data_IF_779647506568
#
_entry.id   IF_779647506568
#
_cell.length_a   1.000
_cell.length_b   1.000
_cell.length_c   1.000
_cell.angle_alpha   90.00
_cell.angle_beta   90.00
_cell.angle_gamma   90.00
#
_symmetry.space_group_name_H-M   'P 1'
#
loop_
_entity.id
_entity.type
_entity.pdbx_description
1 polymer ?
#
# COMPACT_ATOMS: atom_id res chain seq x y z
N UNK A 1 -10.57 33.13 10.31
CA UNK A 1 -9.90 31.61 11.44
C UNK A 1 -11.14 31.99 12.53
N UNK A 2 -11.58 31.45 12.97
CA UNK A 2 -11.87 31.04 14.77
C UNK A 2 -10.76 31.08 15.42
N UNK A 3 -10.44 31.24 16.60
CA UNK A 3 -9.32 31.22 17.27
C UNK A 3 -9.37 30.14 18.22
N UNK A 4 -8.65 29.11 17.81
CA UNK A 4 -9.13 27.88 18.05
C UNK A 4 -8.36 27.23 19.91
N UNK A 5 -7.58 28.01 19.94
CA UNK A 5 -6.79 28.28 21.14
C UNK A 5 -7.56 28.76 22.54
N UNK A 6 -8.50 29.58 21.95
CA UNK A 6 -9.47 30.47 22.80
C UNK A 6 -10.87 29.60 23.08
N UNK A 7 -11.00 28.41 22.68
CA UNK A 7 -12.33 27.70 22.78
C UNK A 7 -12.01 27.12 24.51
N UNK A 8 -13.14 27.54 25.50
CA UNK A 8 -13.29 26.92 26.40
C UNK A 8 -14.13 26.18 26.80
N UNK A 9 -14.05 24.30 26.42
CA UNK A 9 -14.84 23.30 26.17
C UNK A 9 -15.07 23.17 27.09
N UNK A 10 -16.76 22.57 27.29
CA UNK A 10 -18.01 22.31 28.29
C UNK A 10 -16.96 21.00 28.71
N UNK A 11 -16.55 20.58 30.07
CA UNK A 11 -16.33 19.23 30.01
C UNK A 11 -17.97 18.64 30.39
N UNK A 12 -18.04 17.25 29.15
CA UNK A 12 -19.23 16.55 29.48
C UNK A 12 -20.11 16.82 28.59
N UNK A 13 -19.92 17.76 27.37
CA UNK A 13 -21.33 17.48 26.68
C UNK A 13 -20.52 16.63 25.11
N UNK A 14 -19.38 17.04 24.75
CA UNK A 14 -18.99 16.32 23.21
C UNK A 14 -18.34 15.01 23.63
N UNK A 15 -18.65 14.46 22.52
CA UNK A 15 -17.53 12.90 22.75
C UNK A 15 -16.56 13.31 21.70
N UNK A 16 -15.56 12.46 21.96
CA UNK A 16 -14.29 12.79 21.26
C UNK A 16 -14.06 12.84 19.92
N UNK A 17 -13.45 14.29 19.30
CA UNK A 17 -13.53 14.35 17.76
C UNK A 17 -12.13 15.27 17.72
N UNK A 18 -11.81 15.12 15.86
CA UNK A 18 -10.80 15.64 15.59
C UNK A 18 -11.65 16.66 14.72
N UNK A 19 -10.75 17.80 14.16
CA UNK A 19 -11.62 18.81 13.46
C UNK A 19 -10.98 19.57 12.11
N UNK A 20 -10.74 19.90 11.39
CA UNK A 20 -10.27 20.78 10.49
C UNK A 20 -11.06 21.39 9.53
N UNK A 21 -10.92 22.81 9.30
CA UNK A 21 -11.60 23.59 8.27
C UNK A 21 -11.25 22.62 6.82
N UNK A 22 -12.42 23.08 6.07
CA UNK A 22 -12.74 22.65 4.71
C UNK A 22 -13.48 23.23 3.76
N UNK A 23 -13.04 24.43 3.30
CA UNK A 23 -13.93 25.77 2.60
C UNK A 23 -14.39 26.43 3.74
N UNK A 24 -15.47 26.63 3.45
CA UNK A 24 -15.77 27.43 3.90
C UNK A 24 -16.57 26.98 5.59
N UNK A 25 -16.65 25.40 5.60
CA UNK A 25 -17.06 24.43 6.86
C UNK A 25 -15.88 23.86 7.33
N UNK A 26 -16.23 23.29 8.78
CA UNK A 26 -15.42 22.62 9.54
C UNK A 26 -15.87 21.09 9.11
N UNK A 27 -14.80 20.37 8.87
CA UNK A 27 -14.97 19.15 9.45
C UNK A 27 -15.24 18.63 10.33
N UNK A 28 -15.75 17.74 11.30
CA UNK A 28 -15.29 16.97 12.51
C UNK A 28 -15.67 15.59 11.92
N UNK A 29 -14.81 14.72 12.79
CA UNK A 29 -14.78 13.23 12.66
C UNK A 29 -14.40 12.95 14.44
N UNK A 30 -14.60 11.65 14.16
CA UNK A 30 -14.94 10.58 15.31
C UNK A 30 -13.97 9.54 15.43
N UNK A 31 -13.98 8.62 16.48
CA UNK A 31 -13.01 7.37 16.95
C UNK A 31 -13.40 6.41 15.47
N UNK A 32 -14.79 6.18 15.52
CA UNK A 32 -15.35 4.90 14.63
C UNK A 32 -15.30 5.65 13.08
N UNK A 33 -15.04 6.80 12.59
CA UNK A 33 -15.34 7.40 11.79
C UNK A 33 -16.61 7.75 10.94
N UNK A 34 -17.22 7.83 11.91
CA UNK A 34 -18.26 9.25 11.44
C UNK A 34 -17.80 10.86 11.26
N UNK A 35 -18.37 11.13 10.41
CA UNK A 35 -17.72 12.39 9.93
C UNK A 35 -19.38 13.65 9.95
N UNK A 36 -18.73 14.97 10.70
CA UNK A 36 -19.84 16.16 9.63
C UNK A 36 -19.36 17.23 9.96
N UNK A 37 -19.60 17.89 8.36
CA UNK A 37 -19.66 19.36 7.80
C UNK A 37 -20.63 20.25 8.91
N UNK A 38 -19.96 21.55 9.17
CA UNK A 38 -20.37 21.83 10.07
C UNK A 38 -20.06 23.33 9.72
N UNK A 39 -20.90 24.21 9.46
CA UNK A 39 -20.62 25.99 9.57
C UNK A 39 -19.78 26.61 10.70
N UNK A 40 -19.45 27.80 10.69
CA UNK A 40 -18.15 27.91 11.66
C UNK A 40 -18.90 28.17 12.86
N UNK A 41 -20.23 28.94 12.63
CA UNK A 41 -21.18 29.13 14.06
C UNK A 41 -21.69 27.53 14.78
N UNK A 42 -22.01 26.32 14.16
CA UNK A 42 -22.41 25.78 14.99
C UNK A 42 -21.37 24.94 15.28
N UNK A 43 -20.12 25.07 14.59
CA UNK A 43 -18.52 24.20 14.76
C UNK A 43 -18.59 24.93 16.16
N UNK A 44 -18.77 26.38 16.41
CA UNK A 44 -18.23 27.20 17.68
C UNK A 44 -18.72 26.73 18.75
N UNK A 45 -20.39 26.67 18.58
CA UNK A 45 -21.32 26.21 19.74
C UNK A 45 -20.99 24.58 20.13
N UNK A 46 -20.90 23.92 19.06
CA UNK A 46 -20.60 22.09 19.57
C UNK A 46 -18.73 22.20 20.31
N UNK A 47 -18.17 23.10 19.43
CA UNK A 47 -16.92 22.88 20.70
C UNK A 47 -17.10 23.76 21.47
N UNK A 48 -17.89 24.37 22.34
CA UNK A 48 -18.15 25.21 23.43
C UNK A 48 -19.23 24.07 24.08
N UNK A 49 -19.61 23.70 23.53
CA UNK A 49 -20.79 22.80 24.63
C UNK A 49 -22.48 23.76 24.36
N UNK A 50 -22.58 24.28 23.47
CA UNK A 50 -23.43 25.46 23.65
C UNK A 50 -24.54 25.08 22.77
N UNK A 51 -24.32 24.07 22.34
CA UNK A 51 -25.65 23.36 21.06
C UNK A 51 -26.79 23.64 21.85
N UNK A 52 -27.97 24.13 21.18
CA UNK A 52 -29.14 24.50 21.81
C UNK A 52 -29.96 23.21 21.95
N UNK A 53 -30.66 22.63 23.35
CA UNK A 53 -31.30 21.58 23.75
C UNK A 53 -32.63 21.31 22.24
N UNK A 54 -32.86 20.26 21.78
CA UNK A 54 -34.32 19.81 20.99
C UNK A 54 -33.84 20.81 19.26
N UNK A 55 -32.03 21.26 19.13
CA UNK A 55 -32.29 21.95 17.94
C UNK A 55 -31.90 20.82 16.94
N UNK A 56 -31.66 21.38 15.66
CA UNK A 56 -31.50 20.42 14.24
C UNK A 56 -29.87 19.79 14.56
N UNK A 57 -29.00 21.07 14.83
CA UNK A 57 -27.60 20.69 15.19
C UNK A 57 -27.53 19.49 16.32
N UNK A 58 -28.13 19.46 17.29
CA UNK A 58 -28.36 18.38 18.18
C UNK A 58 -28.86 17.10 17.74
N UNK A 59 -29.47 17.24 17.12
CA UNK A 59 -30.07 15.84 16.59
C UNK A 59 -29.46 15.42 15.35
N UNK A 60 -28.85 15.91 14.61
CA UNK A 60 -27.65 15.50 14.09
C UNK A 60 -26.17 15.57 14.55
N UNK A 61 -25.56 15.72 15.11
CA UNK A 61 -24.14 15.48 16.10
C UNK A 61 -24.88 14.13 17.14
N UNK A 62 -25.79 13.87 17.95
CA UNK A 62 -26.78 12.61 18.26
C UNK A 62 -26.69 11.77 17.34
N UNK A 63 -27.33 12.01 15.92
CA UNK A 63 -27.39 11.04 15.17
C UNK A 63 -25.98 10.76 14.61
N UNK A 64 -24.75 10.53 14.70
CA UNK A 64 -23.33 10.44 14.56
C UNK A 64 -22.44 10.53 15.65
N UNK A 65 -22.83 10.03 16.25
CA UNK A 65 -21.93 9.94 18.26
C UNK A 65 -21.41 10.66 18.47
N UNK A 66 -21.32 12.58 17.91
CA UNK A 66 -20.68 13.45 18.84
C UNK A 66 -20.77 13.69 20.19
N UNK A 67 -22.05 13.32 20.70
CA UNK A 67 -22.19 13.61 22.08
C UNK A 67 -22.39 12.84 23.22
N UNK A 68 -21.87 13.03 23.72
CA UNK A 68 -21.30 11.85 25.15
C UNK A 68 -22.79 11.24 25.60
N UNK A 69 -23.63 12.68 25.85
CA UNK A 69 -25.22 11.95 26.40
C UNK A 69 -25.83 11.54 25.46
N UNK A 70 -26.31 10.14 25.81
CA UNK A 70 -26.52 9.00 24.71
C UNK A 70 -25.31 8.55 23.95
N UNK A 71 -24.31 8.95 23.98
CA UNK A 71 -23.14 7.84 23.29
C UNK A 71 -23.28 6.52 22.75
N UNK A 72 -23.42 5.96 22.13
CA UNK A 72 -24.58 4.65 21.47
C UNK A 72 -22.83 3.81 21.32
N UNK A 73 -22.21 3.45 22.91
CA UNK A 73 -20.86 2.45 22.83
C UNK A 73 -20.89 1.41 22.34
N UNK A 74 -21.95 0.37 21.62
CA UNK A 74 -22.09 -1.22 20.87
C UNK A 74 -22.23 -0.58 19.72
N UNK A 75 -22.72 0.26 19.33
CA UNK A 75 -22.57 0.84 17.75
C UNK A 75 -21.27 1.57 17.16
N UNK A 76 -20.52 1.79 18.39
CA UNK A 76 -19.34 2.56 18.02
C UNK A 76 -18.14 1.40 18.19
N UNK A 77 -18.36 0.39 19.00
CA UNK A 77 -17.87 -0.93 19.11
C UNK A 77 -17.68 -1.86 18.06
N UNK A 78 -18.61 -2.17 17.41
CA UNK A 78 -18.90 -2.75 16.31
C UNK A 78 -18.71 -2.28 14.80
N UNK A 79 -18.83 -0.62 14.55
CA UNK A 79 -17.93 -0.40 13.77
C UNK A 79 -16.38 -0.04 13.94
N UNK A 80 -16.32 -0.06 14.99
CA UNK A 80 -14.61 -0.26 14.94
C UNK A 80 -13.98 -1.53 14.15
N UNK A 81 -14.97 -2.28 15.26
CA UNK A 81 -14.41 -3.90 14.96
C UNK A 81 -14.76 -4.09 12.96
N UNK A 82 -15.83 -3.69 12.86
CA UNK A 82 -15.78 -4.01 11.21
C UNK A 82 -14.59 -2.73 10.49
N UNK A 83 -14.16 -1.98 10.80
CA UNK A 83 -13.08 -1.66 9.91
C UNK A 83 -11.96 -2.47 10.23
N UNK A 84 -11.34 -2.40 11.24
CA UNK A 84 -10.40 -3.18 11.66
C UNK A 84 -10.17 -4.66 11.63
N UNK A 85 -11.33 -5.27 10.87
CA UNK A 85 -11.82 -6.88 10.63
C UNK A 85 -10.32 -7.60 10.26
N UNK A 86 -9.54 -7.03 9.65
CA UNK A 86 -8.13 -7.37 9.34
C UNK A 86 -7.35 -7.49 10.41
N UNK A 87 -7.21 -7.13 11.52
CA UNK A 87 -6.47 -7.45 12.05
C UNK A 87 -6.37 -8.45 13.07
N UNK A 88 -7.07 -9.85 13.02
CA UNK A 88 -7.68 -10.65 13.50
C UNK A 88 -6.90 -11.89 12.86
N UNK A 89 -6.40 -11.94 11.71
CA UNK A 89 -5.66 -12.95 10.43
C UNK A 89 -4.91 -12.35 9.74
N UNK A 90 -3.22 -12.89 9.52
CA UNK A 90 -2.47 -12.92 8.66
C UNK A 90 -1.10 -12.79 9.22
N UNK A 91 -0.15 -12.82 8.68
CA UNK A 91 0.16 -11.97 7.02
C UNK A 91 -0.90 -13.07 5.83
N UNK A 92 -0.99 -11.97 4.70
CA UNK A 92 -1.96 -12.43 4.00
C UNK A 92 -0.95 -12.57 2.58
N UNK A 93 -0.14 -11.43 2.92
CA UNK A 93 0.64 -11.06 1.71
C UNK A 93 1.85 -11.33 1.79
N UNK A 94 2.72 -12.48 1.49
CA UNK A 94 4.31 -12.15 1.13
C UNK A 94 4.79 -12.17 -0.21
N UNK A 95 5.92 -11.19 0.29
CA UNK A 95 6.69 -11.10 -1.02
C UNK A 95 8.05 -11.42 -1.39
N UNK A 96 8.04 -11.98 -2.13
CA UNK A 96 9.63 -13.07 -2.58
C UNK A 96 10.65 -12.10 -3.98
N UNK A 97 11.33 -11.84 -3.20
CA UNK A 97 12.18 -11.20 -3.68
C UNK A 97 13.34 -12.42 -4.40
N UNK A 98 13.27 -12.91 -4.94
CA UNK A 98 13.68 -14.34 -5.90
C UNK A 98 15.18 -14.13 -6.24
N UNK A 99 15.49 -12.96 -6.93
CA UNK A 99 17.04 -12.36 -6.86
C UNK A 99 17.13 -10.97 -6.47
N UNK A 100 18.34 -10.39 -6.79
CA UNK A 100 18.48 -8.56 -6.99
C UNK A 100 18.79 -8.76 -8.70
N UNK A 101 19.01 -9.48 -8.91
CA UNK A 101 19.02 -9.60 -10.41
C UNK A 101 18.18 -8.90 -11.64
N UNK A 102 18.74 -8.31 -12.33
CA UNK A 102 17.76 -7.32 -13.46
C UNK A 102 18.86 -7.00 -14.38
N UNK A 103 17.81 -7.13 -15.57
CA UNK A 103 18.47 -6.52 -17.13
C UNK A 103 18.22 -5.09 -17.53
N UNK A 104 17.64 -4.74 -16.48
CA UNK A 104 17.00 -3.25 -16.81
C UNK A 104 17.77 -1.95 -15.78
N UNK A 105 18.39 -0.86 -16.21
CA UNK A 105 18.54 -0.36 -15.02
C UNK A 105 18.04 1.52 -14.98
N UNK A 106 16.69 0.92 -14.19
CA UNK A 106 16.11 1.67 -13.59
C UNK A 106 16.55 3.02 -12.81
N UNK A 107 16.59 4.29 -13.74
CA UNK A 107 16.64 5.47 -12.86
C UNK A 107 16.84 5.96 -10.97
N UNK A 108 15.28 5.07 -10.81
CA UNK A 108 15.10 5.43 -9.69
C UNK A 108 14.88 3.65 -9.06
N UNK A 109 15.55 2.81 -9.45
CA UNK A 109 15.24 1.52 -8.54
C UNK A 109 15.09 1.12 -7.70
N UNK A 110 13.93 1.05 -6.95
CA UNK A 110 14.06 0.34 -5.54
C UNK A 110 14.32 -1.15 -5.21
N UNK A 111 14.73 -1.62 -5.75
CA UNK A 111 14.79 -2.92 -5.52
C UNK A 111 16.38 -3.16 -5.42
N UNK A 112 17.45 -2.74 -5.24
CA UNK A 112 18.58 -2.50 -5.15
C UNK A 112 19.82 -2.92 -5.79
N UNK A 113 19.03 -3.02 -7.53
CA UNK A 113 19.69 -4.03 -8.56
C UNK A 113 21.07 -4.52 -8.05
N UNK A 114 21.17 -5.84 -9.05
CA UNK A 114 22.48 -6.58 -9.17
C UNK A 114 22.31 -6.85 -10.74
N UNK A 115 23.86 -6.85 -11.05
CA UNK A 115 24.11 -7.09 -12.29
C UNK A 115 24.05 -8.68 -12.37
N UNK A 116 23.61 -9.19 -14.17
CA UNK A 116 22.83 -10.46 -14.14
C UNK A 116 23.73 -11.83 -13.83
N UNK A 117 24.91 -10.82 -14.27
CA UNK A 117 26.11 -11.92 -13.44
C UNK A 117 26.57 -12.29 -12.35
N UNK A 118 25.58 -11.50 -11.17
CA UNK A 118 25.63 -11.54 -10.15
C UNK A 118 24.77 -12.77 -9.01
N UNK A 119 24.96 -13.99 -9.32
CA UNK A 119 24.42 -15.31 -9.33
C UNK A 119 24.48 -15.30 -7.87
N UNK A 120 25.01 -14.99 -7.15
CA UNK A 120 25.16 -14.69 -5.69
C UNK A 120 23.93 -13.96 -5.12
N UNK A 121 23.24 -13.14 -5.84
CA UNK A 121 22.29 -12.73 -5.30
C UNK A 121 20.65 -13.18 -5.64
N UNK A 122 21.03 -14.52 -5.83
CA UNK A 122 19.40 -15.47 -6.01
C UNK A 122 19.24 -16.19 -5.05
N UNK A 123 17.85 -16.25 -4.76
CA UNK A 123 16.89 -17.56 -3.63
C UNK A 123 17.18 -18.51 -4.27
N UNK A 124 17.89 -19.28 -3.06
CA UNK A 124 18.23 -20.79 -3.33
C UNK A 124 16.87 -21.82 -3.14
N UNK A 125 17.14 -23.10 -3.47
CA UNK A 125 15.06 -24.01 -3.10
C UNK A 125 15.35 -23.98 -1.64
N UNK A 126 16.00 -24.25 -1.36
CA UNK A 126 16.57 -24.08 0.46
C UNK A 126 15.71 -22.89 1.14
N UNK A 127 16.38 -21.74 0.83
CA UNK A 127 16.05 -20.16 1.26
C UNK A 127 14.61 -20.60 0.76
N UNK A 128 13.63 -20.83 -0.50
CA UNK A 128 12.77 -20.55 -1.03
C UNK A 128 11.72 -21.51 0.38
N UNK A 129 12.41 -22.93 0.56
CA UNK A 129 11.45 -23.89 1.07
C UNK A 129 11.00 -22.98 2.40
N UNK A 130 12.22 -22.42 3.14
CA UNK A 130 11.94 -22.05 4.50
C UNK A 130 11.22 -21.23 4.71
N UNK A 131 11.34 -20.10 3.52
CA UNK A 131 10.19 -19.38 3.60
C UNK A 131 8.94 -19.75 3.16
N UNK A 132 8.16 -20.79 2.35
CA UNK A 132 7.07 -21.25 2.51
C UNK A 132 6.52 -21.86 3.24
N UNK A 133 7.55 -22.93 4.48
CA UNK A 133 7.04 -23.46 6.24
C UNK A 133 6.30 -21.68 6.75
N UNK A 134 7.10 -20.95 6.68
CA UNK A 134 6.72 -19.32 7.18
C UNK A 134 5.50 -18.87 6.85
N UNK A 135 5.20 -18.92 4.98
CA UNK A 135 3.78 -18.69 4.82
C UNK A 135 2.79 -19.52 5.25
N UNK A 136 3.02 -20.74 5.44
CA UNK A 136 2.10 -21.83 6.12
C UNK A 136 1.83 -21.24 7.75
N UNK A 137 2.71 -20.61 8.32
CA UNK A 137 2.01 -20.44 9.99
C UNK A 137 1.19 -19.09 9.64
N UNK A 138 1.10 -18.33 8.47
CA UNK A 138 -0.01 -17.20 8.74
C UNK A 138 -1.19 -17.67 9.52
N UNK A 139 -1.61 -17.27 10.05
CA UNK A 139 -3.16 -17.51 10.56
C UNK A 139 -4.28 -17.28 9.23
N UNK A 140 -3.94 -16.36 8.24
CA UNK A 140 -4.78 -16.11 7.60
C UNK A 140 -5.33 -17.44 6.49
N UNK A 141 -6.92 -18.05 5.89
CA UNK A 141 -6.71 -18.77 5.77
C UNK A 141 -6.41 -18.50 4.11
N UNK A 142 -6.40 -17.20 3.74
CA UNK A 142 -6.27 -16.88 2.16
C UNK A 142 -4.99 -16.32 2.42
N UNK A 143 -3.98 -16.88 1.53
CA UNK A 143 -2.80 -16.28 1.26
C UNK A 143 -2.40 -15.99 -0.27
N UNK A 144 -1.30 -14.96 -0.64
CA UNK A 144 -0.86 -14.52 -1.74
C UNK A 144 0.26 -14.33 -1.49
N UNK A 145 1.17 -15.58 -2.58
CA UNK A 145 2.87 -15.11 -2.84
C UNK A 145 2.61 -14.16 -3.90
N UNK A 146 3.69 -13.31 -3.62
CA UNK A 146 4.37 -12.36 -4.78
C UNK A 146 5.85 -12.21 -4.94
N UNK A 147 5.75 -12.76 -6.47
CA UNK A 147 6.93 -12.97 -7.14
C UNK A 147 7.87 -11.11 -7.18
N UNK A 148 8.58 -10.90 -6.44
CA UNK A 148 9.47 -9.23 -6.74
C UNK A 148 10.74 -9.76 -7.06
N UNK A 149 11.70 -8.64 -6.87
CA UNK A 149 13.40 -8.85 -7.22
C UNK A 149 13.73 -7.83 -7.90
N UNK A 150 14.42 -7.91 -8.36
CA UNK A 150 15.29 -6.97 -9.69
C UNK A 150 14.70 -6.90 -11.07
N UNK A 151 14.38 -8.97 -11.13
CA UNK A 151 13.41 -9.34 -11.89
C UNK A 151 13.45 -10.53 -12.00
N UNK A 152 12.19 -10.68 -11.63
CA UNK A 152 12.16 -12.22 -11.13
C UNK A 152 12.15 -13.28 -12.25
N UNK A 153 11.89 -13.18 -13.52
CA UNK A 153 11.91 -14.18 -14.83
C UNK A 153 13.69 -14.20 -14.59
N UNK A 154 14.73 -13.77 -13.94
CA UNK A 154 16.07 -14.16 -13.93
C UNK A 154 16.04 -15.26 -13.37
N UNK A 155 15.58 -15.58 -12.20
CA UNK A 155 15.36 -16.71 -11.42
C UNK A 155 14.51 -17.50 -11.52
N UNK A 156 14.21 -17.98 -12.97
CA UNK A 156 12.70 -18.40 -13.19
C UNK A 156 12.64 -20.24 -12.27
N UNK A 157 13.84 -20.28 -12.09
CA UNK A 157 13.58 -21.79 -11.85
C UNK A 157 13.19 -21.76 -10.44
N UNK A 158 13.36 -20.98 -9.35
CA UNK A 158 13.40 -20.86 -8.11
C UNK A 158 11.92 -20.27 -8.23
N UNK A 159 11.35 -19.74 -9.15
CA UNK A 159 9.98 -19.50 -9.21
C UNK A 159 9.14 -20.47 -9.40
N UNK A 160 9.32 -21.48 -10.17
CA UNK A 160 9.04 -22.81 -10.61
C UNK A 160 8.21 -23.73 -9.74
N UNK A 161 9.68 -23.33 -8.35
CA UNK A 161 9.55 -24.29 -7.39
C UNK A 161 8.86 -24.13 -6.27
N UNK A 162 8.84 -22.52 -6.23
CA UNK A 162 8.22 -22.21 -5.43
C UNK A 162 6.43 -22.37 -5.67
N UNK A 163 6.03 -21.74 -6.46
CA UNK A 163 4.40 -22.49 -7.16
C UNK A 163 4.28 -23.83 -6.79
N UNK A 164 5.22 -24.56 -7.21
CA UNK A 164 5.20 -25.79 -7.18
C UNK A 164 4.64 -26.51 -5.62
N UNK A 165 5.68 -26.31 -5.14
CA UNK A 165 6.12 -26.74 -3.47
C UNK A 165 4.89 -25.36 -2.55
N UNK A 166 4.62 -24.73 -2.71
CA UNK A 166 3.37 -23.68 -1.82
C UNK A 166 2.38 -24.45 -2.53
N UNK A 167 2.12 -24.55 -3.18
CA UNK A 167 0.73 -25.23 -4.28
C UNK A 167 0.30 -26.86 -3.07
N UNK A 168 1.17 -27.56 -2.92
CA UNK A 168 1.13 -29.09 -2.58
C UNK A 168 1.06 -28.41 -0.13
N UNK A 169 1.55 -27.39 -0.47
CA UNK A 169 1.75 -27.06 1.01
C UNK A 169 0.07 -26.63 1.44
N UNK A 170 -0.25 -25.72 0.80
CA UNK A 170 -1.54 -24.92 1.04
C UNK A 170 -2.42 -25.76 0.66
N UNK A 171 -2.34 -26.49 -0.07
CA UNK A 171 -3.45 -28.23 0.35
C UNK A 171 -3.39 -28.77 1.62
N UNK A 172 -2.04 -29.27 1.53
CA UNK A 172 -2.14 -30.15 3.32
C UNK A 172 -2.20 -29.00 4.35
N UNK A 173 -2.07 -27.38 4.21
CA UNK A 173 -2.43 -26.89 5.41
C UNK A 173 -4.01 -26.64 5.38
N UNK A 174 -4.92 -26.78 4.31
CA UNK A 174 -6.32 -25.99 4.13
C UNK A 174 -6.02 -24.24 3.46
N UNK A 175 -5.27 -23.80 2.95
CA UNK A 175 -5.18 -22.64 2.50
C UNK A 175 -5.75 -23.19 1.74
N UNK A 176 -6.31 -21.32 0.97
CA UNK A 176 -6.09 -20.59 -0.19
C UNK A 176 -4.71 -20.01 -0.70
N UNK A 177 -4.28 -20.34 -1.93
CA UNK A 177 -3.31 -20.11 -2.41
C UNK A 177 -2.94 -18.87 -4.06
N UNK A 178 -2.76 -17.69 -3.92
CA UNK A 178 -3.00 -17.81 -5.01
C UNK A 178 -1.31 -16.86 -5.43
N UNK A 179 -1.23 -16.68 -6.21
CA UNK A 179 0.01 -16.04 -6.89
C UNK A 179 0.20 -15.11 -8.25
N UNK A 180 0.91 -13.74 -7.77
CA UNK A 180 1.18 -13.17 -8.24
C UNK A 180 2.50 -12.40 -9.08
N UNK A 181 2.95 -11.83 -9.86
CA UNK A 181 4.29 -11.72 -10.40
C UNK A 181 4.43 -10.26 -10.59
N UNK A 182 5.04 -9.11 -10.44
CA UNK A 182 5.62 -7.67 -10.77
C UNK A 182 7.07 -8.31 -11.57
N UNK A 183 6.62 -7.95 -13.08
CA UNK A 183 7.81 -8.60 -14.07
C UNK A 183 8.20 -7.15 -14.98
N UNK A 184 8.94 -6.63 -15.50
CA UNK A 184 9.10 -6.06 -16.64
C UNK A 184 9.14 -6.68 -17.71
N UNK A 185 8.84 -7.85 -17.89
CA UNK A 185 8.62 -8.85 -19.49
C UNK A 185 9.25 -9.05 -20.51
N UNK A 186 10.45 -8.38 -19.82
CA UNK A 186 11.29 -7.89 -21.05
C UNK A 186 12.56 -9.57 -21.18
N UNK A 187 11.81 -10.32 -20.60
CA UNK A 187 12.55 -12.09 -20.03
C UNK A 187 11.36 -13.17 -20.70
N UNK A 188 10.04 -12.51 -20.82
CA UNK A 188 9.25 -13.10 -20.81
C UNK A 188 9.09 -14.21 -22.78
N UNK A 189 8.55 -15.36 -22.18
CA UNK A 189 8.85 -15.83 -24.01
C UNK A 189 7.43 -16.70 -23.78
N UNK A 190 6.84 -17.14 -24.94
CA UNK A 190 5.53 -17.89 -24.81
C UNK A 190 5.47 -19.12 -24.13
N UNK A 191 6.58 -20.09 -23.62
CA UNK A 191 6.46 -21.50 -22.90
C UNK A 191 6.54 -20.66 -21.52
N UNK A 192 7.38 -19.82 -21.02
CA UNK A 192 7.21 -19.31 -19.45
C UNK A 192 5.74 -18.44 -19.13
N UNK A 193 5.06 -17.75 -20.50
CA UNK A 193 3.84 -17.29 -20.23
C UNK A 193 2.84 -18.26 -20.58
N UNK A 194 2.86 -19.69 -21.07
CA UNK A 194 2.38 -20.50 -21.06
C UNK A 194 1.94 -21.20 -19.34
N UNK A 195 3.07 -21.64 -19.27
CA UNK A 195 3.42 -22.28 -17.91
C UNK A 195 2.91 -21.57 -16.32
N UNK A 196 3.23 -19.84 -16.62
CA UNK A 196 2.65 -19.35 -15.63
C UNK A 196 1.28 -19.06 -15.29
N UNK A 197 0.68 -18.89 -16.29
CA UNK A 197 -1.29 -18.78 -16.80
C UNK A 197 -1.62 -20.57 -16.37
N UNK A 198 -0.80 -21.53 -16.73
CA UNK A 198 -1.16 -22.81 -16.70
C UNK A 198 -1.16 -22.97 -14.63
N UNK A 199 -0.65 -21.91 -14.31
CA UNK A 199 -0.17 -22.15 -12.93
C UNK A 199 -0.99 -20.95 -11.85
N UNK A 200 -1.84 -20.47 -13.01
CA UNK A 200 -2.35 -19.47 -12.66
C UNK A 200 -2.13 -18.13 -11.64
N UNK A 201 -0.46 -17.91 -12.04
CA UNK A 201 0.01 -16.49 -11.55
C UNK A 201 -0.25 -15.41 -12.40
N UNK A 202 -1.02 -14.85 -11.77
CA UNK A 202 -1.33 -13.45 -11.96
C UNK A 202 -0.07 -11.85 -12.63
N UNK A 203 -0.14 -11.52 -13.70
CA UNK A 203 0.94 -10.96 -13.93
C UNK A 203 0.55 -9.25 -13.77
N UNK A 204 1.64 -8.38 -13.89
CA UNK A 204 1.60 -6.91 -13.40
C UNK A 204 3.05 -6.55 -14.19
N UNK A 205 2.97 -5.43 -14.67
CA UNK A 205 3.95 -4.56 -14.90
C UNK A 205 4.50 -3.71 -14.72
N UNK A 206 5.27 -3.29 -15.18
CA UNK A 206 5.73 -1.65 -14.57
C UNK A 206 6.07 -0.64 -16.03
N UNK A 207 4.80 0.46 -15.97
CA UNK A 207 5.12 1.34 -17.58
C UNK A 207 4.40 2.69 -16.67
N UNK A 208 5.89 3.73 -17.07
CA UNK A 208 6.38 5.14 -16.45
C UNK A 208 4.87 5.77 -17.48
N UNK A 209 4.62 5.47 -18.48
CA UNK A 209 4.25 6.35 -19.33
C UNK A 209 4.43 5.84 -21.08
N UNK A 210 4.39 7.42 -21.60
CA UNK A 210 5.29 7.11 -22.94
C UNK A 210 6.17 6.51 -23.40
N UNK A 211 6.13 5.86 -24.77
CA UNK A 211 7.58 4.96 -24.75
C UNK A 211 9.06 6.19 -24.48
N UNK A 212 9.10 7.43 -24.91
CA UNK A 212 10.41 8.02 -24.57
C UNK A 212 10.38 8.28 -22.88
N UNK A 213 9.18 8.51 -22.18
CA UNK A 213 10.02 8.46 -20.82
C UNK A 213 9.96 7.63 -20.43
N UNK A 214 9.30 6.09 -20.82
CA UNK A 214 9.34 5.52 -20.37
C UNK A 214 11.11 4.61 -20.57
N UNK A 215 11.59 4.49 -22.05
CA UNK A 215 13.07 4.24 -22.06
C UNK A 215 14.26 5.10 -21.59
N UNK A 216 13.80 6.25 -21.39
CA UNK A 216 14.74 7.21 -20.30
C UNK A 216 14.57 6.82 -19.29
N UNK A 217 13.73 6.26 -18.53
CA UNK A 217 13.69 5.78 -17.17
C UNK A 217 14.26 4.04 -16.61
N UNK A 218 13.78 3.46 -17.74
CA UNK A 218 13.55 2.08 -17.60
C UNK A 218 14.75 1.50 -18.52
N UNK A 219 16.14 1.99 -18.50
CA UNK A 219 16.69 1.55 -19.38
C UNK A 219 17.02 -0.17 -19.68
N UNK A 220 16.34 -0.69 -20.67
CA UNK A 220 17.00 -1.99 -21.25
C UNK A 220 18.13 -1.39 -22.60
N UNK A 221 18.73 -2.31 -21.91
CA UNK A 221 20.32 -2.43 -23.26
C UNK A 221 19.93 -2.50 -24.72
N UNK A 222 19.01 -2.99 -25.02
CA UNK A 222 18.24 -2.85 -26.80
C UNK A 222 17.80 -1.48 -26.83
N UNK A 223 17.36 -0.81 -25.65
CA UNK A 223 16.44 0.52 -25.81
C UNK A 223 15.13 0.69 -26.53
N UNK A 224 14.69 -0.46 -26.18
CA UNK A 224 13.16 -0.97 -26.71
C UNK A 224 12.25 -1.30 -25.39
N UNK A 225 12.81 -1.34 -24.11
CA UNK A 225 11.90 -1.40 -23.14
C UNK A 225 10.21 -1.44 -23.00
N UNK A 226 9.69 -0.10 -23.40
CA UNK A 226 8.65 0.52 -23.18
C UNK A 226 8.05 -0.52 -24.87
N UNK A 227 8.46 -0.88 -25.87
CA UNK A 227 7.85 -1.56 -26.97
C UNK A 227 7.82 -3.24 -26.89
N UNK A 228 8.71 -3.85 -26.28
CA UNK A 228 8.11 -5.24 -25.16
C UNK A 228 7.54 -5.01 -24.20
N UNK A 229 7.41 -4.55 -23.56
CA UNK A 229 6.21 -4.42 -22.25
C UNK A 229 4.76 -4.45 -22.67
N UNK A 230 4.42 -3.29 -23.90
CA UNK A 230 3.54 -3.47 -24.72
C UNK A 230 3.00 -4.77 -25.07
N UNK A 231 3.88 -4.61 -26.20
CA UNK A 231 3.65 -6.48 -26.79
C UNK A 231 3.49 -6.92 -25.79
N UNK A 232 4.34 -7.59 -25.19
CA UNK A 232 3.66 -8.52 -23.93
C UNK A 232 2.05 -8.65 -23.26
N UNK A 233 2.02 -7.08 -22.92
CA UNK A 233 0.75 -7.14 -22.28
C UNK A 233 -0.72 -7.38 -23.22
N UNK A 234 -0.30 -7.30 -24.32
CA UNK A 234 -1.37 -7.37 -25.20
C UNK A 234 -1.22 -8.68 -25.72
N UNK A 235 -0.36 -9.73 -25.51
CA UNK A 235 -0.20 -11.11 -25.69
C UNK A 235 -0.61 -11.61 -24.38
N UNK A 236 -0.39 -11.27 -23.09
CA UNK A 236 -1.30 -11.67 -21.89
C UNK A 236 -2.85 -11.79 -21.98
N UNK A 237 -2.72 -10.17 -22.44
CA UNK A 237 -4.09 -10.01 -22.04
C UNK A 237 -5.36 -10.99 -23.31
N UNK A 238 -5.05 -11.46 -24.75
CA UNK A 238 -5.25 -11.95 -25.69
C UNK A 238 -5.48 -13.57 -24.92
N UNK A 239 -4.50 -13.77 -24.24
CA UNK A 239 -4.38 -15.04 -23.51
C UNK A 239 -5.20 -15.45 -22.85
N UNK A 240 -5.80 -14.20 -22.04
CA UNK A 240 -6.71 -14.44 -20.91
C UNK A 240 -7.71 -14.55 -21.68
N UNK A 241 -8.67 -13.90 -22.54
CA UNK A 241 -9.20 -13.99 -23.23
C UNK A 241 -9.36 -15.59 -24.02
N UNK A 242 -8.45 -16.11 -24.52
CA UNK A 242 -8.41 -16.95 -24.91
C UNK A 242 -8.88 -18.58 -24.33
N UNK A 243 -8.18 -17.95 -22.91
CA UNK A 243 -8.69 -19.13 -21.87
C UNK A 243 -10.23 -18.68 -21.19
N UNK A 244 -11.13 -18.62 -21.78
CA UNK A 244 -12.66 -17.57 -21.84
C UNK A 244 -12.54 -17.09 -20.13
N UNK A 245 -11.53 -16.46 -19.44
CA UNK A 245 -11.47 -15.16 -18.66
C UNK A 245 -11.62 -14.29 -19.41
N UNK A 246 -12.62 -13.51 -18.07
CA UNK A 246 -13.84 -12.13 -18.09
C UNK A 246 -12.51 -11.07 -18.26
N UNK A 247 -12.34 -10.13 -19.29
CA UNK A 247 -11.50 -9.14 -19.23
C UNK A 247 -11.77 -8.24 -18.62
N UNK A 248 -12.95 -7.95 -17.68
CA UNK A 248 -12.88 -7.13 -16.71
C UNK A 248 -12.55 -7.30 -15.35
N UNK A 249 -11.76 -8.93 -15.14
CA UNK A 249 -10.89 -8.90 -13.78
C UNK A 249 -10.05 -9.76 -14.41
N UNK A 250 -9.77 -10.38 -15.82
CA UNK A 250 -8.74 -10.57 -15.92
C UNK A 250 -7.93 -9.75 -17.10
N UNK A 251 -6.75 -8.98 -16.60
CA UNK A 251 -6.00 -8.03 -17.53
C UNK A 251 -4.46 -7.87 -16.68
N UNK A 252 -3.76 -7.22 -17.78
CA UNK A 252 -2.79 -6.99 -17.10
C UNK A 252 -2.80 -5.58 -16.79
N UNK A 253 -2.86 -5.11 -15.36
CA UNK A 253 -2.26 -4.10 -14.64
C UNK A 253 -0.69 -3.55 -14.64
N UNK A 254 -0.94 -2.18 -14.88
CA UNK A 254 0.78 -1.21 -14.54
C UNK A 254 1.40 -0.55 -13.32
N UNK A 255 2.62 -0.87 -12.96
CA UNK A 255 2.81 0.57 -12.18
C UNK A 255 3.50 1.49 -12.30
N UNK A 256 3.05 2.90 -11.97
CA UNK A 256 3.86 3.91 -12.27
C UNK A 256 4.52 4.26 -11.44
N UNK A 257 5.81 4.70 -11.62
CA UNK A 257 6.90 5.37 -10.64
C UNK A 257 6.66 7.16 -11.41
N UNK A 258 6.16 7.71 -10.56
CA UNK A 258 5.72 9.33 -11.11
C UNK A 258 7.87 9.95 -10.77
N UNK A 259 7.81 10.43 -11.63
CA UNK A 259 9.48 11.49 -11.17
C UNK A 259 9.14 12.88 -11.93
N UNK A 260 9.54 13.52 -11.87
CA UNK A 260 9.90 14.92 -11.97
C UNK A 260 9.64 14.80 -13.80
N UNK A 261 10.09 14.11 -14.68
CA UNK A 261 9.66 13.99 -15.99
C UNK A 261 8.37 13.45 -16.42
N UNK A 262 8.01 12.87 -15.05
CA UNK A 262 6.66 12.41 -15.03
C UNK A 262 5.51 14.02 -15.81
N UNK A 263 5.78 14.36 -14.75
CA UNK A 263 4.54 15.42 -14.72
C UNK A 263 3.95 16.16 -15.45
N UNK A 264 4.99 17.14 -16.36
CA UNK A 264 4.35 17.49 -17.50
C UNK A 264 3.55 16.59 -18.85
N UNK A 265 3.53 15.15 -18.47
CA UNK A 265 2.99 14.44 -19.12
C UNK A 265 1.63 13.72 -18.61
N UNK A 266 1.15 14.05 -17.75
CA UNK A 266 0.18 14.17 -17.15
C UNK A 266 -0.79 12.97 -17.91
N UNK A 267 -1.24 13.71 -19.10
CA UNK A 267 -2.65 13.28 -20.33
C UNK A 267 -1.70 11.78 -21.01
N UNK A 268 -0.59 12.05 -20.84
CA UNK A 268 -0.07 10.86 -21.88
C UNK A 268 0.41 9.93 -21.00
N UNK A 269 0.55 10.01 -20.10
CA UNK A 269 0.40 8.54 -18.85
C UNK A 269 -1.25 8.14 -18.89
N UNK A 270 -2.04 8.63 -18.95
CA UNK A 270 -3.48 8.39 -18.45
C UNK A 270 -4.04 7.51 -19.94
N UNK A 271 -3.42 8.19 -20.78
CA UNK A 271 -3.48 8.07 -22.14
C UNK A 271 -2.75 6.48 -22.68
N UNK A 272 -1.62 6.53 -22.34
CA UNK A 272 -0.71 5.43 -22.27
C UNK A 272 -1.50 4.06 -21.70
N UNK A 273 -2.04 3.96 -20.27
CA UNK A 273 -2.60 3.29 -19.80
C UNK A 273 -4.01 2.63 -19.69
N UNK A 274 -5.00 3.60 -20.38
CA UNK A 274 -6.50 3.57 -21.18
C UNK A 274 -5.40 2.56 -22.36
N UNK A 275 -4.36 2.70 -23.23
CA UNK A 275 -4.40 2.40 -24.61
C UNK A 275 -3.77 0.80 -24.15
N UNK A 276 -3.08 0.49 -23.22
CA UNK A 276 -3.21 -1.05 -22.98
C UNK A 276 -4.28 -2.03 -21.93
N UNK A 277 -5.38 -1.24 -22.34
CA UNK A 277 -6.50 -1.70 -21.64
C UNK A 277 -6.39 -2.05 -19.99
N UNK A 278 -6.06 -1.11 -19.43
CA UNK A 278 -5.54 -0.79 -17.67
C UNK A 278 -6.83 -0.13 -17.43
N UNK A 279 -7.44 -1.10 -16.94
CA UNK A 279 -8.88 -0.25 -15.73
C UNK A 279 -8.68 0.65 -14.90
N UNK A 280 -7.24 0.39 -14.08
CA UNK A 280 -6.77 1.41 -12.94
C UNK A 280 -5.57 1.99 -13.26
N UNK A 281 -4.99 2.91 -12.87
CA UNK A 281 -4.08 4.04 -12.35
C UNK A 281 -3.61 3.88 -11.19
N UNK A 282 -2.81 3.86 -10.80
CA UNK A 282 -2.08 4.35 -9.40
C UNK A 282 -1.36 5.50 -9.69
N UNK A 283 -1.44 6.89 -9.55
CA UNK A 283 -0.43 7.92 -9.90
C UNK A 283 0.40 7.98 -8.67
N UNK A 284 1.25 6.75 -8.44
CA UNK A 284 2.26 6.94 -7.14
C UNK A 284 3.14 8.12 -6.93
N UNK A 285 3.52 8.67 -5.86
CA UNK A 285 4.91 9.88 -5.77
C UNK A 285 5.91 8.41 -5.96
N UNK A 286 6.76 9.50 -6.03
CA UNK A 286 8.12 8.82 -5.63
C UNK A 286 8.55 8.54 -4.12
N UNK A 287 9.03 7.22 -3.99
CA UNK A 287 9.15 6.85 -2.65
C UNK A 287 10.84 7.08 -2.94
N UNK A 288 11.01 7.79 -1.05
CA UNK A 288 12.53 8.45 -1.33
C UNK A 288 13.41 7.12 -1.07
N UNK A 289 13.10 5.83 -1.63
CA UNK A 289 14.24 4.62 -1.35
C UNK A 289 14.98 3.88 -2.17
N UNK A 290 15.91 3.52 -1.99
CA UNK A 290 17.04 2.52 -3.12
C UNK A 290 17.92 3.88 -4.10
N UNK A 291 17.67 3.55 -5.14
CA UNK A 291 18.79 4.56 -5.95
C UNK A 291 18.39 5.67 -5.94
N UNK A 292 16.67 5.67 -5.74
CA UNK A 292 15.93 7.05 -5.93
C UNK A 292 16.79 8.17 -4.85
N UNK A 293 16.96 7.66 -3.65
CA UNK A 293 18.14 8.36 -2.90
C UNK A 293 19.00 9.08 -3.42
N UNK A 294 19.58 7.98 -4.20
CA UNK A 294 21.26 8.62 -4.71
C UNK A 294 20.66 9.66 -5.75
N UNK A 295 19.66 9.27 -6.81
CA UNK A 295 19.51 10.46 -8.18
C UNK A 295 18.54 11.34 -7.40
N UNK A 296 17.72 11.55 -6.49
CA UNK A 296 16.95 12.28 -5.97
C UNK A 296 16.45 13.80 -6.38
N UNK A 297 17.89 14.49 -6.32
CA UNK A 297 17.72 15.81 -6.50
C UNK A 297 17.68 16.05 -8.14
N UNK A 298 17.34 15.08 -8.96
CA UNK A 298 17.37 15.37 -10.29
C UNK A 298 15.38 14.46 -10.77
N UNK A 299 15.13 13.68 -9.46
CA UNK A 299 13.74 12.96 -9.96
C UNK A 299 12.63 13.04 -9.17
N UNK A 300 13.42 13.98 -7.85
CA UNK A 300 12.43 14.37 -6.87
C UNK A 300 11.84 15.96 -7.45
N UNK A 301 10.79 16.56 -7.05
CA UNK A 301 9.61 17.37 -7.35
C UNK A 301 9.14 17.96 -6.25
N UNK A 302 8.51 19.26 -6.47
CA UNK A 302 7.66 19.61 -4.75
C UNK A 302 6.46 18.91 -4.89
N UNK A 303 6.18 19.05 -3.87
CA UNK A 303 4.57 18.42 -3.48
C UNK A 303 3.63 19.15 -4.44
N UNK A 304 3.68 19.99 -4.07
CA UNK A 304 2.93 21.06 -4.95
C UNK A 304 2.72 21.18 -6.50
N UNK A 305 3.65 20.37 -7.26
CA UNK A 305 3.63 20.18 -8.42
C UNK A 305 3.67 18.52 -8.61
N UNK A 306 3.77 18.08 -7.62
CA UNK A 306 2.86 16.55 -7.59
C UNK A 306 0.99 16.23 -7.64
N UNK A 307 0.92 17.39 -6.60
CA UNK A 307 -0.69 17.94 -6.38
C UNK A 307 -1.41 18.54 -7.69
N UNK A 308 -0.14 18.80 -8.72
CA UNK A 308 -0.99 19.75 -9.72
C UNK A 308 -1.14 18.58 -10.48
N UNK A 309 0.26 17.59 -11.19
CA UNK A 309 -0.54 16.80 -11.71
C UNK A 309 -1.32 15.14 -11.86
N UNK A 310 -0.89 15.28 -9.89
CA UNK A 310 -2.74 14.58 -9.85
C UNK A 310 -4.01 15.03 -10.17
N UNK A 311 -4.10 16.35 -9.52
CA UNK A 311 -5.46 16.97 -10.43
C UNK A 311 -5.43 16.54 -11.95
N UNK A 312 -4.49 17.06 -12.57
CA UNK A 312 -5.10 17.31 -13.43
C UNK A 312 -5.24 15.82 -14.47
N UNK A 313 -4.41 14.84 -14.05
CA UNK A 313 -4.55 13.17 -14.34
C UNK A 313 -6.02 13.14 -14.15
N UNK A 314 -6.49 13.39 -13.09
CA UNK A 314 -7.27 13.08 -12.48
C UNK A 314 -9.13 13.47 -12.89
N UNK A 315 -9.00 14.72 -13.19
CA UNK A 315 -9.73 15.60 -14.00
C UNK A 315 -10.38 15.20 -15.01
N UNK A 316 -8.51 14.76 -16.28
CA UNK A 316 -9.07 14.10 -17.72
C UNK A 316 -9.37 12.80 -17.71
N UNK A 317 -8.68 11.52 -16.50
CA UNK A 317 -9.57 10.64 -15.94
C UNK A 317 -11.08 10.47 -15.78
N UNK A 318 -11.80 11.63 -15.39
CA UNK A 318 -12.99 11.73 -15.52
C UNK A 318 -13.92 11.99 -16.61
N UNK A 319 -12.98 13.26 -17.04
CA UNK A 319 -13.87 13.31 -18.72
C UNK A 319 -13.81 11.71 -19.27
N UNK A 320 -12.80 10.85 -19.50
CA UNK A 320 -12.63 9.95 -20.29
C UNK A 320 -13.99 8.92 -19.82
N UNK A 321 -14.17 9.29 -18.03
CA UNK A 321 -15.70 8.49 -17.77
C UNK A 321 -16.67 8.69 -18.35
N UNK A 322 -16.44 10.04 -17.89
CA UNK A 322 -18.18 10.39 -18.92
C UNK A 322 -18.30 10.27 -20.08
N UNK A 323 -17.14 9.76 -20.97
CA UNK A 323 -17.70 9.38 -22.67
C UNK A 323 -17.46 7.89 -22.61
N UNK A 324 -17.37 7.39 -21.34
CA UNK A 324 -17.37 6.03 -21.57
C UNK A 324 -16.48 5.12 -21.72
N UNK A 325 -15.20 5.74 -21.29
CA UNK A 325 -14.10 5.01 -20.82
C UNK A 325 -13.34 4.72 -19.40
N UNK A 326 -13.49 3.19 -19.06
CA UNK A 326 -13.69 3.12 -17.65
C UNK A 326 -12.11 3.09 -17.38
N UNK A 327 -12.06 3.92 -16.29
CA UNK A 327 -10.41 4.29 -15.95
C UNK A 327 -10.44 4.64 -14.34
N UNK A 328 -10.02 4.07 -13.50
CA UNK A 328 -10.21 4.59 -12.26
C UNK A 328 -8.94 4.93 -11.40
N UNK A 329 -8.76 6.04 -11.01
CA UNK A 329 -7.88 6.18 -10.00
C UNK A 329 -7.94 5.73 -8.52
N UNK A 330 -6.63 4.88 -8.25
CA UNK A 330 -6.87 3.62 -7.09
C UNK A 330 -6.65 4.40 -5.95
N UNK A 331 -6.07 5.34 -5.37
CA UNK A 331 -6.07 6.33 -4.17
C UNK A 331 -7.11 6.78 -4.12
N UNK A 332 -7.81 7.79 -5.19
CA UNK A 332 -9.47 8.20 -4.95
C UNK A 332 -10.46 7.30 -4.59
N UNK A 333 -9.78 6.12 -5.24
CA UNK A 333 -11.32 4.97 -5.09
C UNK A 333 -11.03 4.60 -4.09
N UNK A 334 -9.85 3.63 -3.36
CA UNK A 334 -9.51 3.65 -1.89
C UNK A 334 -9.95 4.34 -0.59
N UNK A 335 -9.88 6.31 -0.82
CA UNK A 335 -10.17 6.75 0.40
C UNK A 335 -11.73 7.10 0.14
N UNK A 336 -12.26 7.27 -1.26
CA UNK A 336 -13.71 7.33 -1.01
C UNK A 336 -14.50 6.42 -0.74
N UNK A 337 -14.61 5.31 -0.72
CA UNK A 337 -14.65 4.00 -0.44
C UNK A 337 -14.65 3.94 1.06
N UNK A 338 -13.51 4.39 1.68
CA UNK A 338 -13.43 4.71 3.18
C UNK A 338 -14.31 6.00 3.89
N UNK A 339 -14.50 7.03 2.98
CA UNK A 339 -15.08 8.10 3.37
C UNK A 339 -16.50 7.96 3.38
N UNK A 340 -17.24 7.09 2.39
CA UNK A 340 -18.37 7.40 1.51
C UNK A 340 -18.75 6.02 2.24
N UNK A 341 -18.63 4.80 2.32
CA UNK A 341 -19.03 3.68 2.09
C UNK A 341 -18.92 2.64 4.20
N UNK A 342 -18.21 4.04 4.54
CA UNK A 342 -17.35 3.58 6.20
C UNK A 342 -16.80 1.82 6.12
N UNK A 343 -16.14 1.76 4.87
CA UNK A 343 -15.77 0.29 5.13
C UNK A 343 -13.90 0.50 5.02
N UNK A 344 -13.15 -0.26 5.01
CA UNK A 344 -11.80 -0.50 4.63
C UNK A 344 -11.41 -1.11 3.58
N UNK A 345 -10.47 -0.61 2.41
CA UNK A 345 -10.71 -2.15 1.63
C UNK A 345 -9.29 -3.02 1.33
N UNK A 346 -9.08 -2.67 2.60
CA UNK A 346 -7.59 -3.32 3.42
C UNK A 346 -6.67 -3.36 2.62
N UNK A 347 -6.52 -2.26 1.45
CA UNK A 347 -5.24 -1.91 1.06
C UNK A 347 -3.79 -1.05 1.67
N UNK A 348 -3.52 -2.11 1.84
CA UNK A 348 -2.04 -2.23 3.20
C UNK A 348 -1.27 -1.07 3.76
N UNK A 349 -1.45 -0.19 2.58
CA UNK A 349 -0.49 0.71 2.74
C UNK A 349 -0.70 2.07 3.60
N UNK A 350 -2.49 1.93 3.10
CA UNK A 350 -3.57 3.16 3.46
C UNK A 350 -4.38 2.63 4.36
N UNK A 351 -4.02 1.49 5.06
CA UNK A 351 -5.24 0.97 6.43
C UNK A 351 -4.36 1.09 7.68
N UNK A 352 -4.83 1.48 8.95
CA UNK A 352 -4.29 1.40 10.24
C UNK A 352 -5.11 0.18 10.74
N UNK A 353 -3.90 -0.28 11.59
CA UNK A 353 -2.69 0.02 11.60
C UNK A 353 -2.42 -0.82 10.00
N UNK A 354 -0.62 -0.41 9.73
CA UNK A 354 -0.62 -0.72 8.22
C UNK A 354 -0.31 -2.03 7.93
N UNK A 355 0.06 -2.27 6.57
CA UNK A 355 0.15 -3.88 6.22
C UNK A 355 1.34 -4.35 6.91
N UNK A 356 2.80 -3.72 7.27
CA UNK A 356 4.10 -3.88 7.65
C UNK A 356 3.70 -5.11 8.83
N UNK A 357 3.98 -6.20 8.51
CA UNK A 357 4.35 -7.58 9.94
C UNK A 357 2.73 -7.65 10.19
N UNK A 358 1.71 -7.23 9.77
CA UNK A 358 0.41 -7.95 10.00
C UNK A 358 -0.68 -8.45 9.01
N UNK A 359 -0.34 -7.55 7.71
CA UNK A 359 -0.88 -7.96 6.96
C UNK A 359 0.39 -8.49 5.31
N UNK A 360 1.14 -8.26 5.80
CA UNK A 360 2.13 -8.48 4.73
C UNK A 360 3.45 -8.66 5.03
N UNK A 361 4.31 -9.64 4.60
CA UNK A 361 6.12 -10.14 5.41
C UNK A 361 6.69 -10.32 3.92
N UNK A 362 7.84 -9.28 3.65
CA UNK A 362 8.72 -9.76 2.43
C UNK A 362 9.66 -10.72 2.97
N UNK A 363 10.32 -11.40 2.03
CA UNK A 363 11.59 -12.60 2.03
C UNK A 363 12.60 -12.05 0.81
N UNK A 364 13.80 -12.16 1.25
CA UNK A 364 14.70 -11.26 0.39
C UNK A 364 15.65 -12.87 -0.17
N UNK A 365 16.73 -12.36 -1.16
CA UNK A 365 17.18 -13.61 -1.63
C UNK A 365 18.07 -14.52 -0.64
N UNK A 366 18.47 -13.78 0.14
CA UNK A 366 19.60 -14.44 1.06
C UNK A 366 18.81 -15.00 2.54
N UNK A 367 17.31 -15.16 2.60
CA UNK A 367 16.50 -15.40 3.89
C UNK A 367 16.24 -14.33 4.85
N UNK A 368 16.83 -13.22 4.52
CA UNK A 368 16.31 -11.94 5.11
C UNK A 368 14.87 -12.10 5.62
N UNK A 369 14.00 -11.84 6.37
CA UNK A 369 12.88 -11.52 6.49
C UNK A 369 12.46 -10.06 6.93
N UNK A 370 11.31 -9.40 6.02
CA UNK A 370 10.96 -7.90 6.30
C UNK A 370 9.47 -7.86 6.69
N UNK A 371 9.36 -6.74 7.85
CA UNK A 371 8.12 -6.88 8.10
C UNK A 371 6.83 -6.58 6.52
N UNK A 372 8.06 -5.17 6.08
CA UNK A 372 7.44 -4.98 4.23
C UNK A 372 8.22 -4.68 3.26
N UNK A 373 8.27 -4.42 1.87
CA UNK A 373 9.04 -4.59 0.96
C UNK A 373 9.67 -2.87 1.31
N UNK A 374 9.07 -1.99 1.55
CA UNK A 374 9.72 -0.68 1.94
C UNK A 374 10.24 -1.10 3.59
N UNK A 375 10.31 -1.88 3.95
CA UNK A 375 10.94 -2.21 5.01
C UNK A 375 12.63 -3.15 4.68
N UNK A 376 12.62 -4.08 4.07
CA UNK A 376 13.70 -3.78 3.17
C UNK A 376 14.36 -3.53 2.31
N UNK A 377 13.83 -1.94 1.69
CA UNK A 377 14.60 -0.77 1.61
C UNK A 377 15.48 -0.14 2.06
N UNK A 378 15.02 0.27 3.05
CA UNK A 378 15.36 0.62 4.14
C UNK A 378 16.67 -0.24 4.91
N UNK A 379 16.57 -1.37 5.15
CA UNK A 379 17.64 -2.27 5.20
C UNK A 379 18.34 -2.38 4.65
N UNK A 380 18.63 -2.22 3.30
CA UNK A 380 19.31 -1.94 2.00
C UNK A 380 20.41 -0.44 1.78
N UNK A 381 19.50 0.24 2.54
CA UNK A 381 20.32 1.49 3.21
C UNK A 381 21.34 1.89 4.20
N UNK A 382 21.06 0.51 4.79
CA UNK A 382 21.85 0.57 5.72
C UNK A 382 21.23 1.21 7.25
N UNK A 383 19.39 1.32 7.30
CA UNK A 383 19.00 1.30 8.56
C UNK A 383 18.20 0.14 8.90
N UNK A 384 19.11 -0.65 9.84
CA UNK A 384 18.42 -1.88 10.42
C UNK A 384 17.59 -1.89 11.42
N UNK A 385 16.82 -0.63 12.03
CA UNK A 385 16.59 0.11 13.32
C UNK A 385 15.30 -0.83 13.92
N UNK A 386 14.41 -1.10 12.48
CA UNK A 386 12.58 -1.34 12.95
C UNK A 386 12.05 -2.55 12.18
N UNK A 387 12.64 -3.39 11.75
CA UNK A 387 12.06 -3.97 10.33
C UNK A 387 12.88 -5.36 9.90
N UNK A 388 13.68 -5.74 10.67
CA UNK A 388 13.75 -7.50 10.72
C UNK A 388 12.85 -8.25 11.48
N UNK A 389 11.96 -9.39 10.91
CA UNK A 389 11.38 -10.63 11.63
C UNK A 389 13.20 -11.04 11.74
N UNK A 390 12.76 -11.67 12.69
CA UNK A 390 14.78 -12.45 13.20
C UNK A 390 14.27 -13.61 12.41
N UNK A 391 15.92 -13.87 11.75
CA UNK A 391 16.42 -14.93 11.07
C UNK A 391 16.09 -15.98 11.50
N UNK A 392 15.88 -16.91 10.47
CA UNK A 392 15.53 -18.55 10.46
C UNK A 392 16.79 -19.45 10.85
N UNK A 393 18.21 -19.02 10.75
CA UNK A 393 19.16 -19.95 10.81
C UNK A 393 20.06 -19.19 12.16
N UNK A 394 19.70 -19.70 13.00
CA UNK A 394 20.88 -20.47 13.97
C UNK A 394 20.65 -21.48 15.17
N UNK A 395 21.24 -23.02 14.60
CA UNK A 395 21.14 -24.02 15.29
C UNK A 395 21.96 -23.91 16.82
N UNK A 396 20.76 -23.13 17.96
CA UNK A 396 20.44 -23.04 19.16
C UNK A 396 19.52 -23.81 19.99
N UNK A 397 19.62 -25.13 20.56
CA UNK A 397 18.07 -25.65 21.48
C UNK A 397 18.26 -25.01 22.34
N UNK A 398 18.36 -23.83 22.76
CA UNK A 398 18.34 -22.93 23.87
C UNK A 398 17.19 -21.81 23.31
N UNK A 399 16.91 -21.56 22.06
CA UNK A 399 16.07 -20.28 21.67
C UNK A 399 14.82 -20.64 21.50
N UNK A 400 14.18 -21.38 23.01
CA UNK A 400 13.11 -22.15 23.08
C UNK A 400 11.97 -21.57 23.75
N UNK A 401 11.92 -20.08 23.85
CA UNK A 401 11.62 -19.16 25.02
C UNK A 401 11.11 -17.89 24.53
N UNK A 402 9.67 -17.87 23.89
CA UNK A 402 9.60 -16.84 22.65
C UNK A 402 10.26 -15.74 21.92
N UNK A 403 9.48 -16.55 20.33
CA UNK A 403 9.44 -15.45 19.29
C UNK A 403 8.75 -14.33 19.57
N UNK A 404 9.27 -13.23 20.07
CA UNK A 404 9.40 -12.04 19.79
C UNK A 404 9.48 -11.24 18.65
N UNK A 405 7.87 -11.45 17.91
CA UNK A 405 8.21 -9.83 16.79
C UNK A 405 8.13 -8.68 17.52
N UNK A 406 9.08 -8.27 17.20
CA UNK A 406 9.42 -6.44 17.80
C UNK A 406 8.90 -5.35 16.34
N UNK A 407 7.64 -5.18 16.52
CA UNK A 407 6.74 -4.71 15.65
C UNK A 407 6.78 -2.85 15.98
N UNK A 408 8.01 -2.61 15.32
CA UNK A 408 7.95 -0.61 14.89
C UNK A 408 6.54 -0.55 14.62
N UNK A 409 5.73 0.54 15.29
CA UNK A 409 4.20 1.05 14.31
C UNK A 409 4.83 2.07 14.11
N UNK A 410 4.10 2.33 12.75
CA UNK A 410 4.12 3.92 12.42
C UNK A 410 2.21 3.62 12.19
N UNK A 411 1.84 5.24 12.20
CA UNK A 411 0.47 5.56 11.81
C UNK A 411 0.38 6.45 10.84
N UNK A 412 0.49 5.66 9.31
CA UNK A 412 -0.03 6.18 8.40
C UNK A 412 -1.48 6.99 8.59
N UNK A 413 -1.12 8.08 8.62
CA UNK A 413 -3.12 9.19 8.69
C UNK A 413 -2.91 9.84 7.52
N UNK A 414 -3.57 9.34 6.73
CA UNK A 414 -4.05 9.83 5.24
C UNK A 414 -5.43 10.75 5.55
N UNK A 415 -5.34 11.80 5.29
CA UNK A 415 -5.83 13.40 5.22
C UNK A 415 -6.83 13.67 3.28
N UNK A 416 -7.98 13.83 3.36
CA UNK A 416 -8.75 14.91 2.37
C UNK A 416 -7.60 15.82 3.03
N UNK A 417 -7.14 16.67 2.21
CA UNK A 417 -6.94 18.05 2.23
C UNK A 417 -7.82 19.24 1.52
N UNK A 418 -8.36 20.38 1.00
CA UNK A 418 -8.49 21.21 -0.04
C UNK A 418 -7.30 22.29 -0.33
N UNK A 419 -6.90 22.42 -1.64
CA UNK A 419 -6.43 23.32 -2.28
C UNK A 419 -6.73 24.95 -1.30
N UNK A 420 -5.91 26.10 -1.94
CA UNK A 420 -6.17 27.40 -1.34
C UNK A 420 -7.64 27.71 -1.99
N UNK A 421 -8.01 27.01 -3.14
CA UNK A 421 -9.25 27.18 -3.79
C UNK A 421 -10.35 26.73 -3.56
N UNK A 422 -10.67 25.55 -3.01
CA UNK A 422 -11.62 24.83 -1.69
C UNK A 422 -11.74 23.74 -2.55
N UNK A 423 -10.60 22.71 -3.61
CA UNK A 423 -11.06 22.11 -4.26
C UNK A 423 -10.11 20.55 -3.78
N UNK A 424 -10.98 19.04 -3.62
CA UNK A 424 -10.41 18.60 -2.68
C UNK A 424 -8.96 18.06 -3.29
N UNK A 425 -8.23 17.89 -2.26
CA UNK A 425 -6.48 17.93 -2.67
C UNK A 425 -6.88 16.42 -1.80
N UNK A 426 -5.09 15.16 -1.72
CA UNK A 426 -4.98 14.38 -1.37
C UNK A 426 -3.53 14.61 -0.62
N UNK A 427 -3.90 14.25 0.80
CA UNK A 427 -2.76 14.50 1.28
C UNK A 427 -2.42 13.02 1.77
N UNK A 428 -1.15 12.92 1.05
CA UNK A 428 -0.49 11.29 1.88
C UNK A 428 0.25 12.07 2.62
N UNK A 429 0.06 12.67 3.87
CA UNK A 429 1.59 12.81 4.80
C UNK A 429 2.61 11.93 4.88
N UNK A 430 3.72 12.13 4.10
CA UNK A 430 5.07 10.72 4.24
C UNK A 430 5.33 11.32 5.99
N UNK A 431 4.76 9.96 7.27
CA UNK A 431 5.22 10.09 8.05
C UNK A 431 6.65 9.86 8.89
N UNK A 432 7.48 11.28 8.42
CA UNK A 432 8.66 11.41 9.25
C UNK A 432 8.59 12.47 10.05
N UNK A 433 7.33 12.96 10.54
CA UNK A 433 7.72 13.74 12.07
C UNK A 433 8.89 13.41 12.68
N UNK A 434 9.71 14.35 12.91
CA UNK A 434 10.42 13.94 13.90
C UNK A 434 9.36 14.16 15.24
N UNK A 435 9.56 12.99 16.09
CA UNK A 435 8.41 12.82 17.01
C UNK A 435 7.54 11.33 17.22
N UNK A 436 7.68 10.46 16.20
CA UNK A 436 6.74 9.47 16.13
C UNK A 436 7.31 8.16 17.28
N UNK A 437 5.91 8.59 17.95
CA UNK A 437 5.67 7.24 19.23
C UNK A 437 5.70 6.15 19.31
N UNK A 438 6.59 5.17 19.35
CA UNK A 438 6.90 4.16 19.35
C UNK A 438 6.00 3.13 20.28
N UNK A 439 4.91 2.52 19.94
CA UNK A 439 4.15 1.52 20.88
C UNK A 439 4.80 0.16 20.89
N UNK A 440 5.26 -0.57 21.84
CA UNK A 440 5.53 -1.90 21.69
C UNK A 440 3.52 -2.97 22.16
N UNK A 441 3.15 -3.61 21.06
CA UNK A 441 2.22 -4.09 21.09
C UNK A 441 3.07 -5.86 21.36
N UNK A 442 2.65 -6.35 22.67
CA UNK A 442 2.91 -7.86 23.00
C UNK A 442 1.65 -8.56 22.86
N UNK A 443 1.64 -9.60 22.01
CA UNK A 443 0.74 -10.56 21.70
C UNK A 443 1.03 -11.68 22.40
N UNK A 444 0.10 -12.29 23.63
CA UNK A 444 0.37 -13.75 24.46
C UNK A 444 -0.54 -14.44 23.46
N UNK A 445 0.14 -15.20 22.64
CA UNK A 445 -0.64 -16.40 21.94
C UNK A 445 -1.46 -17.22 22.50
N UNK A 446 -1.34 -17.08 24.30
CA UNK A 446 -2.12 -18.24 25.03
C UNK A 446 -3.65 -17.69 25.50
N UNK A 447 -3.55 -16.17 25.90
CA UNK A 447 -4.70 -15.47 26.27
C UNK A 447 -5.76 -14.74 25.21
N UNK A 448 -5.08 -14.27 24.00
CA UNK A 448 -5.35 -12.93 23.22
C UNK A 448 -5.74 -11.86 23.45
N UNK A 449 -4.87 -11.61 25.26
CA UNK A 449 -4.89 -9.99 25.36
C UNK A 449 -3.92 -9.18 24.53
N UNK A 450 -4.16 -8.10 24.47
CA UNK A 450 -2.98 -7.18 23.72
C UNK A 450 -2.74 -6.35 24.90
N UNK A 451 -1.30 -6.71 25.25
CA UNK A 451 -0.36 -5.89 25.76
C UNK A 451 0.13 -4.52 25.22
N UNK A 452 -0.06 -3.34 25.19
CA UNK A 452 0.28 -2.24 25.18
C UNK A 452 1.52 -1.02 25.60
N UNK A 453 3.34 -1.22 25.55
CA UNK A 453 3.50 -0.80 26.43
C UNK A 453 4.27 0.67 25.63
N UNK A 454 4.60 1.71 26.41
CA UNK A 454 4.95 3.23 26.08
C UNK A 454 6.36 3.14 26.01
N UNK A 455 7.41 3.05 24.96
CA UNK A 455 8.53 3.86 25.26
C UNK A 455 8.52 5.09 25.00
N UNK A 456 8.73 5.94 26.39
CA UNK A 456 8.87 7.39 25.94
C UNK A 456 10.58 7.15 26.22
N UNK A 457 10.67 7.86 25.03
CA UNK A 457 12.14 8.86 24.66
C UNK A 457 12.15 10.11 25.50
N UNK A 458 13.03 10.03 26.44
CA UNK A 458 12.95 11.52 26.95
C UNK A 458 13.45 12.50 25.83
N UNK A 459 12.71 13.44 25.45
CA UNK A 459 12.82 14.79 24.63
C UNK A 459 13.47 15.50 25.81
N UNK A 460 14.34 16.60 25.63
CA UNK A 460 15.27 17.33 26.02
C UNK A 460 14.48 17.87 24.63
#
# INVERSE_FOLDING_TARGET
MIELARLRPRAGTQALFRFRPVGDQVLVTNHEGRWLLLPPDDFTAYARGEVPPGSALEERLRAHNFLRDGYRVQEAADALRARKSFVHAGPNLHMFVVTLRCNETCVYCHASRANMDATHTDMTEQTANDAIELVMQSTSPFVTIEFQGGEPLVNYAVVQHVVERATRRAAECGKQLEFTMVSNFSLLDDAKLDWLLEHRVQLCTSVDGPEALHDAQRKLPTGDAHQRTIHWVRRINERYRQLGLDPTLYHVEALLTTTRATLPLWKEVVDTYVGMGCRSLFLRPLDPFGFAERTRRRLEYPREDYLRFYRQAVDYMLELNAQGVEILERYAAIFLTKILGGTDPNFLDLRSPAGAGLGALAYDYDGSIYTCDEGRMLAAMGDDGLLRAVPIVQSDPKARRAGVLELAYFEPVAWLDLDRDGHPELLVDELWPEGAFTWIVRVDPSSGELGAQRLCGDAS
#
